data_IF_176619581383
#
_entry.id   IF_176619581383
#
_cell.length_a   1.000
_cell.length_b   1.000
_cell.length_c   1.000
_cell.angle_alpha   90.00
_cell.angle_beta   90.00
_cell.angle_gamma   90.00
#
_symmetry.space_group_name_H-M   'P 1'
#
loop_
_entity.id
_entity.type
_entity.pdbx_description
1 polymer ?
#
# COMPACT_ATOMS: atom_id res chain seq x y z
N UNK A 1 -36.08 -1.28 -43.56
CA UNK A 1 -36.29 -0.98 -42.22
C UNK A 1 -35.23 -2.29 -41.29
N UNK A 2 -35.20 -3.17 -41.43
CA UNK A 2 -34.38 -3.70 -40.29
C UNK A 2 -33.05 -4.24 -39.87
N UNK A 3 -32.32 -3.66 -40.98
CA UNK A 3 -30.47 -3.35 -41.02
C UNK A 3 -30.61 -2.29 -40.21
N UNK A 4 -31.31 -1.18 -40.06
CA UNK A 4 -30.79 0.57 -39.57
C UNK A 4 -31.03 -0.01 -37.81
N UNK A 5 -31.91 -0.91 -37.78
CA UNK A 5 -32.19 -1.38 -36.27
C UNK A 5 -30.86 -2.36 -35.71
N UNK A 6 -30.18 -2.83 -36.45
CA UNK A 6 -29.39 -4.08 -35.58
C UNK A 6 -27.76 -3.09 -35.76
N UNK A 7 -28.14 -2.31 -37.05
CA UNK A 7 -26.34 -1.25 -36.53
C UNK A 7 -26.82 -0.31 -35.35
N UNK A 8 -27.94 0.05 -35.12
CA UNK A 8 -28.47 0.69 -33.44
C UNK A 8 -27.59 0.09 -32.72
N UNK A 9 -28.31 -1.36 -32.13
CA UNK A 9 -27.97 -2.06 -31.17
C UNK A 9 -26.19 -2.35 -31.50
N UNK A 10 -25.76 -2.75 -32.34
CA UNK A 10 -24.05 -2.59 -32.48
C UNK A 10 -23.34 -1.81 -31.98
N UNK A 11 -23.92 -0.72 -32.20
CA UNK A 11 -23.14 0.81 -31.63
C UNK A 11 -23.84 1.44 -30.33
N UNK A 12 -24.85 0.67 -29.74
CA UNK A 12 -25.12 0.90 -28.26
C UNK A 12 -24.47 -0.24 -27.34
N UNK A 13 -23.80 -1.41 -27.93
CA UNK A 13 -23.29 -2.34 -27.22
C UNK A 13 -21.74 -1.86 -27.28
N UNK A 14 -21.58 -1.14 -27.93
CA UNK A 14 -20.02 -0.79 -28.05
C UNK A 14 -19.74 0.06 -27.30
N UNK A 15 -20.57 1.20 -26.85
CA UNK A 15 -20.61 2.53 -26.27
C UNK A 15 -20.88 1.95 -24.50
N UNK A 16 -21.79 0.30 -24.93
CA UNK A 16 -21.67 0.00 -22.95
C UNK A 16 -20.13 -0.58 -22.91
N UNK A 17 -19.57 -0.87 -23.72
CA UNK A 17 -18.59 -1.90 -22.95
C UNK A 17 -17.51 -0.95 -23.28
N UNK A 18 -16.84 0.73 -23.87
CA UNK A 18 -16.21 1.23 -23.43
C UNK A 18 -16.74 1.78 -22.75
N UNK A 19 -17.87 2.09 -21.66
CA UNK A 19 -18.27 2.69 -21.03
C UNK A 19 -18.03 1.89 -19.81
N UNK A 20 -17.45 0.57 -19.61
CA UNK A 20 -17.02 -0.22 -18.43
C UNK A 20 -15.75 -0.32 -18.44
N UNK A 21 -15.27 0.44 -19.31
CA UNK A 21 -13.80 0.27 -19.48
C UNK A 21 -13.54 1.65 -18.48
N UNK A 22 -14.12 2.22 -18.09
CA UNK A 22 -13.66 3.65 -17.50
C UNK A 22 -14.02 4.06 -16.24
N UNK A 23 -14.38 2.85 -15.09
CA UNK A 23 -13.75 3.01 -14.12
C UNK A 23 -12.57 3.13 -13.42
N UNK A 24 -12.12 4.62 -13.61
CA UNK A 24 -10.87 4.86 -13.48
C UNK A 24 -10.79 4.71 -12.20
N UNK A 25 -9.45 3.49 -11.97
CA UNK A 25 -8.80 2.93 -10.86
C UNK A 25 -8.66 3.66 -9.84
N UNK A 26 -9.19 3.40 -8.34
CA UNK A 26 -9.44 4.05 -7.21
C UNK A 26 -7.96 4.35 -6.94
N UNK A 27 -7.11 5.84 -7.21
CA UNK A 27 -6.26 6.04 -6.03
C UNK A 27 -6.31 6.29 -4.79
N UNK A 28 -4.94 5.60 -4.09
CA UNK A 28 -5.25 5.28 -2.74
C UNK A 28 -5.72 5.93 -1.46
N UNK A 29 -6.74 5.42 -1.11
CA UNK A 29 -7.26 5.56 0.13
C UNK A 29 -6.26 5.98 1.45
N UNK A 30 -6.58 6.98 2.25
CA UNK A 30 -5.55 7.49 3.04
C UNK A 30 -5.11 6.87 4.20
N UNK A 31 -3.79 6.36 4.39
CA UNK A 31 -3.25 5.61 5.29
C UNK A 31 -2.84 6.76 6.40
N UNK A 32 -3.47 6.62 7.66
CA UNK A 32 -3.43 7.33 8.69
C UNK A 32 -1.96 6.68 9.32
N UNK A 33 -0.96 7.43 8.75
CA UNK A 33 0.24 7.61 9.84
C UNK A 33 0.68 8.31 11.13
N UNK A 34 1.33 7.80 12.18
CA UNK A 34 1.47 8.40 13.50
C UNK A 34 2.91 7.71 13.51
N UNK A 35 3.93 9.03 13.77
CA UNK A 35 5.42 8.58 14.34
C UNK A 35 5.36 9.22 15.73
N UNK A 36 6.16 8.29 16.74
CA UNK A 36 6.69 8.91 17.74
C UNK A 36 8.15 8.62 17.75
N UNK A 37 8.92 9.39 18.54
CA UNK A 37 10.33 9.30 18.92
C UNK A 37 10.55 9.25 20.74
N UNK A 38 11.15 8.01 20.36
CA UNK A 38 11.47 7.85 22.01
C UNK A 38 12.79 7.50 22.21
N UNK A 39 13.81 7.99 22.40
CA UNK A 39 15.22 8.41 22.38
C UNK A 39 15.89 7.76 21.33
N UNK A 40 16.42 6.40 21.19
CA UNK A 40 17.40 6.12 20.09
C UNK A 40 15.72 5.03 19.21
N UNK A 41 14.84 5.35 18.99
CA UNK A 41 13.62 4.76 19.25
C UNK A 41 12.55 5.18 18.49
N UNK A 42 12.53 4.67 17.18
CA UNK A 42 11.38 5.84 16.54
C UNK A 42 9.67 4.34 16.03
N UNK A 43 8.76 4.72 16.53
CA UNK A 43 7.73 3.76 15.62
C UNK A 43 6.90 4.54 14.58
N UNK A 44 6.42 4.06 13.90
CA UNK A 44 5.74 4.13 12.51
C UNK A 44 4.43 3.21 12.75
N UNK A 45 3.23 4.31 13.24
CA UNK A 45 2.15 3.53 13.38
C UNK A 45 1.36 3.18 11.95
N UNK A 46 0.72 2.57 10.46
CA UNK A 46 0.60 2.95 9.63
C UNK A 46 -1.16 2.11 9.33
N UNK A 47 -2.21 2.44 9.27
CA UNK A 47 -3.45 2.48 8.94
C UNK A 47 -3.61 2.10 7.22
N UNK A 48 -4.08 1.32 6.84
CA UNK A 48 -4.18 0.82 5.49
C UNK A 48 -5.19 -0.47 5.04
N UNK A 49 -6.02 0.11 4.12
CA UNK A 49 -7.02 -1.25 4.12
C UNK A 49 -6.45 -2.29 3.65
N UNK A 50 -6.75 -3.49 3.71
CA UNK A 50 -6.42 -4.91 3.76
C UNK A 50 -6.18 -4.72 2.28
N UNK A 51 -7.22 -4.85 1.53
CA UNK A 51 -7.14 -5.42 -0.01
C UNK A 51 -6.27 -4.42 -0.74
N UNK A 52 -5.71 -3.12 -0.44
CA UNK A 52 -4.82 -2.30 -0.59
C UNK A 52 -3.73 -2.83 -1.04
N UNK A 53 -3.11 -3.22 0.50
CA UNK A 53 -1.95 -4.28 0.64
C UNK A 53 -1.69 -5.51 -0.16
N UNK A 54 -3.00 -6.00 -0.05
CA UNK A 54 -2.47 -7.05 -0.83
C UNK A 54 -2.50 -7.20 -2.61
N UNK A 55 -2.70 -5.66 -3.19
CA UNK A 55 -2.56 -5.62 -4.49
C UNK A 55 -1.23 -4.89 -4.52
N UNK A 56 -0.99 -3.76 -3.41
CA UNK A 56 0.56 -3.42 -3.37
C UNK A 56 1.52 -5.08 -3.25
N UNK A 57 1.11 -5.68 -2.61
CA UNK A 57 2.43 -7.06 -2.73
C UNK A 57 2.35 -7.75 -3.87
N UNK A 58 1.02 -8.01 -4.47
CA UNK A 58 1.12 -8.13 -5.86
C UNK A 58 1.55 -7.88 -6.95
N UNK A 59 1.61 -6.31 -6.78
CA UNK A 59 2.41 -5.95 -7.39
C UNK A 59 3.79 -5.75 -7.44
N UNK A 60 4.23 -5.63 -6.24
CA UNK A 60 5.82 -5.03 -5.63
C UNK A 60 6.30 -6.82 -6.21
N UNK A 61 5.86 -7.80 -6.08
CA UNK A 61 6.04 -9.21 -6.45
C UNK A 61 5.91 -9.85 -7.78
N UNK A 62 4.87 -9.11 -8.62
CA UNK A 62 4.74 -9.29 -9.89
C UNK A 62 4.33 -10.57 -9.62
N UNK A 63 2.92 -11.21 -8.56
CA UNK A 63 2.56 -12.06 -8.87
C UNK A 63 0.99 -12.31 -7.96
N UNK A 64 0.23 -12.42 -8.92
CA UNK A 64 -1.12 -11.96 -8.41
C UNK A 64 -2.01 -13.17 -7.41
N UNK A 65 -1.18 -13.76 -7.21
CA UNK A 65 -1.77 -15.18 -6.48
C UNK A 65 -1.41 -15.05 -4.79
N UNK A 66 -1.13 -13.73 -4.82
CA UNK A 66 -0.30 -13.14 -2.85
C UNK A 66 -1.61 -13.05 -2.83
N UNK A 67 -1.95 -13.13 -1.43
CA UNK A 67 -2.93 -12.95 -0.74
C UNK A 67 -2.69 -12.65 0.93
N UNK A 68 -3.14 -11.14 1.54
CA UNK A 68 -2.53 -10.86 2.68
C UNK A 68 -2.85 -12.12 3.87
N UNK A 69 -1.73 -12.79 4.00
CA UNK A 69 -1.29 -13.52 5.29
C UNK A 69 -0.89 -13.30 6.47
N UNK A 70 -0.62 -13.23 7.91
CA UNK A 70 -0.08 -12.90 8.97
C UNK A 70 0.63 -14.43 8.79
N UNK A 71 1.38 -14.74 8.03
CA UNK A 71 2.05 -15.74 7.94
C UNK A 71 3.54 -15.44 7.65
N UNK A 72 4.78 -16.09 8.07
CA UNK A 72 5.79 -15.39 8.38
C UNK A 72 6.59 -15.29 6.65
N UNK A 73 6.35 -15.71 5.51
CA UNK A 73 6.31 -15.36 4.17
C UNK A 73 6.07 -14.01 3.96
N UNK A 74 5.02 -13.87 3.84
CA UNK A 74 4.05 -13.00 3.85
C UNK A 74 4.08 -11.64 4.40
N UNK A 75 4.34 -11.67 5.84
CA UNK A 75 4.77 -10.97 6.27
C UNK A 75 6.20 -10.19 6.47
N UNK A 76 7.41 -10.91 5.94
CA UNK A 76 8.72 -10.91 5.45
C UNK A 76 8.50 -10.11 4.17
N UNK A 77 7.42 -10.61 3.06
CA UNK A 77 7.56 -9.66 1.99
C UNK A 77 6.84 -8.49 2.16
N UNK A 78 6.06 -8.38 3.00
CA UNK A 78 5.92 -7.00 3.28
C UNK A 78 6.64 -6.04 4.25
N UNK A 79 7.78 -6.78 5.43
CA UNK A 79 8.26 -6.14 5.79
C UNK A 79 9.20 -5.48 4.88
N UNK A 80 9.88 -5.77 3.60
CA UNK A 80 10.37 -5.62 2.52
C UNK A 80 9.93 -3.86 1.65
N UNK A 81 8.43 -4.64 1.62
CA UNK A 81 7.84 -3.75 0.85
C UNK A 81 7.81 -1.79 1.82
N UNK A 82 7.19 -2.05 3.32
CA UNK A 82 7.50 -1.36 3.98
C UNK A 82 8.88 -0.21 3.72
N UNK A 83 9.97 -1.14 4.15
CA UNK A 83 11.31 -0.39 4.06
C UNK A 83 11.67 0.01 2.73
N UNK A 84 10.99 -0.16 2.03
CA UNK A 84 10.91 0.28 0.21
C UNK A 84 10.14 1.37 0.31
N UNK A 85 9.34 1.32 0.25
CA UNK A 85 8.06 2.75 0.41
C UNK A 85 8.49 3.28 1.58
N UNK A 86 8.62 3.07 3.11
CA UNK A 86 8.55 4.06 4.17
C UNK A 86 10.46 4.30 3.98
N UNK A 87 10.56 5.13 3.41
CA UNK A 87 12.05 5.65 3.45
C UNK A 87 12.59 6.42 4.59
N UNK A 88 12.58 6.04 5.82
CA UNK A 88 12.52 6.98 7.08
C UNK A 88 14.82 7.02 6.78
N UNK A 89 14.58 8.12 7.14
CA UNK A 89 16.37 8.42 7.32
C UNK A 89 16.28 9.45 8.26
N UNK A 90 17.80 9.12 9.09
CA UNK A 90 18.25 9.96 9.96
C UNK A 90 19.52 10.46 9.57
N UNK A 91 19.88 11.96 9.80
CA UNK A 91 21.01 12.52 9.53
C UNK A 91 22.00 12.14 7.67
N UNK A 92 20.69 12.00 7.02
CA UNK A 92 20.81 11.58 5.68
C UNK A 92 20.94 9.74 5.31
N UNK A 93 21.05 9.14 6.57
CA UNK A 93 21.58 8.12 6.19
C UNK A 93 20.18 7.36 6.61
N UNK A 94 19.51 6.03 5.38
CA UNK A 94 18.32 5.69 5.43
C UNK A 94 18.85 4.65 6.76
N UNK A 95 17.48 4.53 7.80
CA UNK A 95 17.25 3.59 8.57
C UNK A 95 16.43 2.76 7.84
N UNK A 96 16.56 0.95 8.39
CA UNK A 96 15.02 -0.13 8.17
C UNK A 96 14.59 -0.16 9.50
N UNK A 97 13.30 -0.28 8.99
CA UNK A 97 12.02 -0.14 10.31
C UNK A 97 12.22 -2.25 9.99
N UNK A 98 11.51 -2.70 11.35
CA UNK A 98 11.33 -3.58 11.84
C UNK A 98 9.93 -3.52 12.13
N UNK A 99 8.64 -4.78 11.79
CA UNK A 99 7.43 -5.13 11.77
C UNK A 99 7.85 -5.32 13.06
N UNK A 100 7.27 -4.64 14.38
CA UNK A 100 6.76 -5.20 15.68
C UNK A 100 5.63 -5.47 15.88
N UNK A 101 4.21 -4.75 15.38
CA UNK A 101 2.90 -5.36 15.53
C UNK A 101 2.30 -5.18 14.44
N UNK A 102 1.56 -6.14 14.12
CA UNK A 102 0.08 -6.43 13.36
C UNK A 102 -1.47 -6.84 13.55
N UNK A 103 -2.41 -5.94 13.31
CA UNK A 103 -3.24 -6.13 14.35
C UNK A 103 -4.84 -5.62 12.61
N UNK A 104 -5.70 -6.34 12.93
CA UNK A 104 -6.98 -5.90 12.11
C UNK A 104 -7.56 -4.89 12.68
N UNK A 105 -8.07 -4.41 12.15
CA UNK A 105 -9.02 -3.39 12.77
C UNK A 105 -10.10 -3.24 11.80
N UNK A 106 -11.39 -3.81 11.42
CA UNK A 106 -12.50 -4.12 10.55
C UNK A 106 -11.28 -4.37 9.25
N UNK A 107 -12.01 -3.59 7.76
CA UNK A 107 -11.46 -3.74 6.69
C UNK A 107 -9.98 -2.96 6.57
N UNK A 108 -9.75 -2.98 7.72
CA UNK A 108 -8.13 -2.28 7.59
C UNK A 108 -7.01 -3.30 8.46
N UNK A 109 -6.02 -2.92 8.06
CA UNK A 109 -4.79 -3.78 9.01
C UNK A 109 -4.41 -2.58 9.56
N UNK A 110 -3.25 -2.45 10.74
CA UNK A 110 -2.42 -1.68 11.27
C UNK A 110 -1.29 -2.74 11.56
N UNK A 111 -0.50 -1.48 10.98
CA UNK A 111 1.15 -2.04 11.29
C UNK A 111 1.96 -0.79 12.21
N UNK A 112 2.95 -1.74 13.25
CA UNK A 112 3.57 -0.73 14.06
C UNK A 112 5.45 -0.89 13.69
N UNK A 113 5.34 -0.30 13.06
CA UNK A 113 7.24 -0.47 12.73
C UNK A 113 8.25 -0.02 13.94
N UNK A 114 9.22 -0.30 14.19
CA UNK A 114 10.18 0.11 15.26
C UNK A 114 11.56 0.47 14.55
N UNK A 115 11.75 1.44 14.36
CA UNK A 115 13.09 1.98 13.72
C UNK A 115 14.26 2.63 14.92
N UNK A 116 15.42 1.66 14.59
CA UNK A 116 16.11 1.70 15.96
C UNK A 116 17.86 2.00 15.29
N UNK A 117 18.63 3.05 15.93
CA UNK A 117 19.66 4.02 16.06
C UNK A 117 20.49 3.07 17.15
N UNK A 118 22.07 3.93 16.56
CA UNK A 118 22.97 4.35 17.68
C UNK A 118 22.78 4.96 18.67
N UNK A 119 22.41 6.23 18.13
CA UNK A 119 22.14 7.35 18.70
C UNK A 119 20.76 7.90 19.11
N UNK A 120 20.24 8.98 19.66
CA UNK A 120 18.93 9.26 19.59
C UNK A 120 18.92 9.95 18.62
N UNK A 121 17.20 10.18 18.16
CA UNK A 121 16.86 10.74 17.27
C UNK A 121 16.53 11.45 17.41
N UNK A 122 16.33 12.92 16.45
CA UNK A 122 15.87 14.20 17.03
C UNK A 122 14.81 15.00 15.52
N UNK A 123 15.30 14.07 14.15
CA UNK A 123 15.18 14.78 13.50
C UNK A 123 14.45 13.00 12.27
N UNK A 124 13.54 13.24 11.63
CA UNK A 124 13.53 12.60 10.31
C UNK A 124 12.88 12.53 9.27
N UNK A 125 12.86 12.90 8.26
CA UNK A 125 12.57 12.70 6.81
C UNK A 125 11.49 11.45 6.61
N UNK A 126 10.80 11.72 6.49
CA UNK A 126 9.41 10.59 5.63
C UNK A 126 9.74 10.59 4.72
N UNK A 127 9.81 9.71 3.63
CA UNK A 127 9.39 10.19 2.11
C UNK A 127 8.52 9.00 1.66
N UNK A 128 7.11 8.89 1.34
CA UNK A 128 6.46 8.18 0.89
C UNK A 128 6.25 8.18 -0.46
N UNK A 129 6.88 7.10 -0.85
CA UNK A 129 6.35 6.56 -2.37
C UNK A 129 5.03 6.15 -3.03
N UNK A 130 4.01 7.14 -2.89
CA UNK A 130 2.85 6.67 -3.49
C UNK A 130 2.92 6.04 -4.86
N UNK A 131 2.92 5.03 -5.35
CA UNK A 131 2.35 4.12 -6.73
C UNK A 131 1.20 4.18 -7.30
N UNK A 132 1.27 4.91 -8.12
CA UNK A 132 0.53 5.11 -9.40
C UNK A 132 0.29 3.68 -9.88
#
# INVERSE_FOLDING_TARGET
MKRLFTTFTLVLVLLLTLGLTLFKRHDVHASYAKMAIEGKKAYLSIRVFSDDITLALQQFHKDPSITLKYNEETMRSFQKYLNWKFIIKKNGKQISGKIIEVYEQDIMTVFVAEYSASQPIHRFDLEYIVLM
#
